data_IF_926052916019
#
_entry.id   IF_926052916019
#
_cell.length_a   1.000
_cell.length_b   1.000
_cell.length_c   1.000
_cell.angle_alpha   90.00
_cell.angle_beta   90.00
_cell.angle_gamma   90.00
#
_symmetry.space_group_name_H-M   'P 1'
#
loop_
_entity.id
_entity.type
_entity.pdbx_description
1 polymer ?
#
# COMPACT_ATOMS: atom_id res chain seq x y z
N UNK A 1 11.19 7.91 -11.11
CA UNK A 1 9.94 7.57 -11.38
C UNK A 1 9.59 5.85 -10.63
N UNK A 2 9.00 5.80 -10.06
CA UNK A 2 9.13 4.09 -9.99
C UNK A 2 8.37 2.91 -11.18
N UNK A 3 8.57 2.32 -11.20
CA UNK A 3 7.99 1.20 -12.33
C UNK A 3 7.33 0.72 -11.63
N UNK A 4 6.11 0.73 -12.20
CA UNK A 4 5.25 -0.32 -11.30
C UNK A 4 5.06 -1.39 -11.14
N UNK A 5 5.91 -2.32 -12.07
CA UNK A 5 6.74 -3.31 -11.76
C UNK A 5 7.38 -3.81 -11.20
N UNK A 6 7.92 -2.93 -10.35
CA UNK A 6 8.81 -2.72 -9.24
C UNK A 6 7.63 -2.99 -8.10
N UNK A 7 7.12 -1.97 -7.75
CA UNK A 7 6.63 -1.75 -6.13
C UNK A 7 5.23 -3.61 -6.07
N UNK A 8 4.83 -3.27 -7.49
CA UNK A 8 4.12 -4.89 -7.59
C UNK A 8 5.12 -6.62 -7.51
N UNK A 9 6.34 -6.68 -7.86
CA UNK A 9 7.38 -8.01 -7.44
C UNK A 9 7.90 -7.11 -6.12
N UNK A 10 8.22 -6.40 -5.69
CA UNK A 10 8.90 -6.02 -4.01
C UNK A 10 7.84 -6.02 -3.24
N UNK A 11 6.34 -5.97 -3.64
CA UNK A 11 5.20 -6.52 -2.74
C UNK A 11 5.16 -7.92 -2.70
N UNK A 12 5.06 -8.61 -3.99
CA UNK A 12 4.86 -10.20 -4.06
C UNK A 12 5.96 -10.93 -3.53
N UNK A 13 7.51 -10.49 -3.54
CA UNK A 13 8.20 -10.48 -3.11
C UNK A 13 8.78 -10.90 -1.64
N UNK A 14 7.88 -10.37 -0.80
CA UNK A 14 7.77 -10.82 0.68
C UNK A 14 6.76 -11.96 1.31
N UNK A 15 6.35 -12.73 -0.10
CA UNK A 15 5.48 -13.57 0.33
C UNK A 15 4.48 -13.79 1.44
N UNK A 16 4.16 -12.69 1.63
CA UNK A 16 3.27 -12.18 2.36
C UNK A 16 1.92 -11.45 1.72
N UNK A 17 0.76 -11.92 1.86
CA UNK A 17 -0.74 -11.46 1.58
C UNK A 17 -0.96 -9.87 1.88
N UNK A 18 -0.69 -9.71 3.29
CA UNK A 18 -0.77 -8.13 3.69
C UNK A 18 0.91 -7.74 3.82
N UNK A 19 0.51 -5.91 3.40
CA UNK A 19 1.56 -5.30 3.68
C UNK A 19 1.56 -3.94 4.84
N UNK A 20 2.30 -3.81 5.70
CA UNK A 20 2.13 -2.16 6.34
C UNK A 20 2.08 -0.77 5.63
N UNK A 21 1.55 0.60 6.52
CA UNK A 21 1.11 1.33 5.89
C UNK A 21 3.09 1.78 5.50
N UNK A 22 3.71 1.20 6.31
CA UNK A 22 5.03 1.34 5.98
C UNK A 22 6.08 0.66 4.81
N UNK A 23 6.14 -0.06 4.79
CA UNK A 23 6.32 -0.77 3.68
C UNK A 23 5.96 -0.11 2.52
N UNK A 24 4.41 -0.15 2.39
CA UNK A 24 3.41 0.53 1.56
C UNK A 24 4.47 1.74 1.07
N UNK A 25 4.51 2.77 1.96
CA UNK A 25 4.95 4.32 1.76
C UNK A 25 6.54 4.00 0.80
N UNK A 26 7.39 3.59 1.73
CA UNK A 26 8.21 2.81 1.30
C UNK A 26 7.99 2.89 -0.33
N UNK A 27 7.42 1.54 -0.83
CA UNK A 27 7.43 1.01 -1.94
C UNK A 27 6.57 2.03 -3.32
N UNK A 28 6.54 3.32 -2.44
CA UNK A 28 5.33 4.22 -3.19
C UNK A 28 6.55 5.34 -3.53
N UNK A 29 7.78 5.60 -2.75
CA UNK A 29 8.37 6.55 -2.27
C UNK A 29 7.83 7.86 -1.68
N UNK A 30 6.87 7.38 -0.73
CA UNK A 30 5.78 8.94 0.22
C UNK A 30 5.72 8.55 1.20
N UNK A 31 5.85 9.75 2.14
CA UNK A 31 5.05 9.72 3.50
C UNK A 31 4.32 8.56 4.03
N UNK A 32 4.50 7.92 5.10
CA UNK A 32 3.60 6.94 5.54
C UNK A 32 2.33 7.50 6.28
N UNK A 33 2.43 8.81 6.44
CA UNK A 33 1.46 9.60 7.03
C UNK A 33 0.19 9.95 5.12
N UNK A 34 0.87 9.39 4.46
CA UNK A 34 -0.13 9.73 3.42
C UNK A 34 -0.77 8.71 2.64
N UNK A 35 -0.54 7.25 3.31
CA UNK A 35 -0.49 6.13 3.14
C UNK A 35 -2.22 6.43 4.56
N UNK A 36 -1.28 6.68 5.89
CA UNK A 36 -2.46 6.45 6.85
C UNK A 36 -3.67 7.53 6.73
N UNK A 37 -3.42 8.50 5.73
CA UNK A 37 -4.46 9.54 5.76
C UNK A 37 -5.55 8.97 4.40
N UNK A 38 -4.79 8.48 3.32
CA UNK A 38 -6.28 7.88 2.49
C UNK A 38 -6.55 6.60 3.09
N UNK A 39 -6.45 6.06 3.78
CA UNK A 39 -6.93 4.68 4.85
C UNK A 39 -7.96 5.48 5.35
N UNK A 40 -7.85 6.72 6.58
CA UNK A 40 -8.71 7.40 7.04
C UNK A 40 -9.82 8.02 6.46
N UNK A 41 -9.47 8.48 4.87
CA UNK A 41 -10.42 9.05 4.10
C UNK A 41 -11.03 7.87 3.08
N UNK A 42 -10.81 7.26 3.66
CA UNK A 42 -11.79 5.36 2.69
C UNK A 42 -11.21 5.32 1.48
N UNK A 43 -9.99 5.95 1.09
CA UNK A 43 -9.60 5.83 -0.54
C UNK A 43 -8.64 4.05 -0.41
N UNK A 44 -7.78 3.81 0.74
CA UNK A 44 -7.59 2.64 0.63
C UNK A 44 -7.98 1.84 1.66
N UNK A 45 -8.54 0.14 1.61
CA UNK A 45 -8.60 -0.48 2.21
C UNK A 45 -7.70 -0.72 3.20
N UNK A 46 -8.00 -0.77 4.41
CA UNK A 46 -6.79 -1.67 5.35
C UNK A 46 -7.37 -2.00 6.71
N UNK A 47 -6.88 -3.21 6.92
CA UNK A 47 -7.27 -4.09 8.28
C UNK A 47 -6.69 -3.32 9.50
N UNK A 48 -7.11 -3.02 10.74
CA UNK A 48 -6.18 -2.92 12.20
C UNK A 48 -6.03 -3.94 13.16
N UNK A 49 -4.73 -4.47 12.94
CA UNK A 49 -4.21 -5.50 14.22
C UNK A 49 -3.38 -4.92 15.27
N UNK A 50 -3.59 -5.61 16.59
CA UNK A 50 -2.43 -4.39 17.49
C UNK A 50 -2.24 -3.47 17.35
N UNK A 51 -2.82 -2.18 16.76
CA UNK A 51 -2.46 -0.71 16.57
C UNK A 51 -1.53 -1.12 15.38
N UNK A 52 -1.31 -1.42 14.56
CA UNK A 52 -1.00 -1.57 13.05
C UNK A 52 -2.10 -2.13 11.82
N UNK A 53 -1.83 -1.41 10.65
CA UNK A 53 -2.77 -1.43 9.90
C UNK A 53 -2.22 -2.53 8.87
N UNK A 54 -2.76 -3.30 8.46
CA UNK A 54 -2.48 -4.43 7.34
C UNK A 54 -3.42 -4.16 5.72
N UNK A 55 -2.65 -3.86 4.52
CA UNK A 55 -3.14 -3.92 3.54
C UNK A 55 -2.78 -4.88 2.95
N UNK A 56 -4.03 -5.76 2.46
CA UNK A 56 -3.92 -7.01 1.74
C UNK A 56 -3.23 -6.38 0.04
N UNK A 57 -2.29 -7.17 -0.84
CA UNK A 57 -1.95 -6.70 -1.69
C UNK A 57 -3.20 -6.39 -2.49
N UNK A 58 -4.31 -6.97 -2.90
CA UNK A 58 -5.34 -6.89 -3.93
C UNK A 58 -5.85 -5.20 -4.07
N UNK A 59 -6.07 -5.00 -2.48
CA UNK A 59 -6.42 -3.35 -2.03
C UNK A 59 -5.02 -2.49 -2.63
N UNK A 60 -4.43 -2.79 -2.27
CA UNK A 60 -3.06 -2.07 -2.83
C UNK A 60 -2.69 -2.40 -4.21
N UNK A 61 -3.04 -2.87 -4.71
CA UNK A 61 -3.35 -3.02 -6.84
C UNK A 61 -4.39 -2.41 -7.16
N UNK A 62 -5.70 -2.50 -6.11
CA UNK A 62 -6.81 -1.83 -6.61
C UNK A 62 -6.66 -0.25 -6.50
N UNK A 63 -6.22 0.13 -5.39
CA UNK A 63 -5.30 1.76 -4.90
C UNK A 63 -4.83 2.01 -6.13
N UNK A 64 -3.74 1.13 -6.27
CA UNK A 64 -2.98 2.25 -7.45
C UNK A 64 -3.13 2.05 -8.82
N UNK A 65 -4.42 1.18 -9.08
CA UNK A 65 -4.93 1.26 -10.19
C UNK A 65 -5.82 2.89 -10.06
N UNK A 66 -6.07 2.93 -9.27
CA UNK A 66 -7.59 4.09 -9.19
C UNK A 66 -6.64 5.40 -8.71
N UNK A 67 -5.75 5.57 -8.47
CA UNK A 67 -5.20 6.76 -8.01
C UNK A 67 -3.37 7.21 -8.60
N UNK A 68 -2.93 6.33 -8.96
CA UNK A 68 -1.23 6.67 -9.39
C UNK A 68 -1.33 6.22 -10.87
N UNK A 69 -1.68 5.52 -11.57
CA UNK A 69 -2.16 5.13 -13.07
C UNK A 69 -2.77 6.14 -13.78
N UNK A 70 -2.90 7.51 -13.49
CA UNK A 70 -4.05 8.69 -14.23
C UNK A 70 -2.52 9.60 -14.42
#
# INVERSE_FOLDING_TARGET
MLRIGYVQRKLAGLGAEVVSTVEMAEALGVDPATIRRHIRRNKLKAHKVGGVYHIRLSEAADYLRRYWLC
#
